data_IF_511886805528
#
_entry.id   IF_511886805528
#
_cell.length_a   1.000
_cell.length_b   1.000
_cell.length_c   1.000
_cell.angle_alpha   90.00
_cell.angle_beta   90.00
_cell.angle_gamma   90.00
#
_symmetry.space_group_name_H-M   'P 1'
#
loop_
_entity.id
_entity.type
_entity.pdbx_description
1 polymer ?
#
# COMPACT_ATOMS: atom_id res chain seq x y z
N UNK A 1 -14.02 -27.75 59.78
CA UNK A 1 -14.25 -28.20 58.52
C UNK A 1 -14.21 -27.66 57.13
N UNK A 2 -14.07 -26.19 57.01
CA UNK A 2 -14.42 -25.57 55.74
C UNK A 2 -13.47 -25.20 54.68
N UNK A 3 -11.96 -25.75 55.30
CA UNK A 3 -10.74 -24.92 54.49
C UNK A 3 -10.34 -26.15 53.41
N UNK A 4 -10.81 -26.76 53.61
CA UNK A 4 -10.63 -28.40 52.79
C UNK A 4 -11.30 -28.04 51.09
N UNK A 5 -12.46 -27.47 51.47
CA UNK A 5 -13.32 -27.73 50.41
C UNK A 5 -12.81 -26.27 49.22
N UNK A 6 -12.56 -25.66 49.80
CA UNK A 6 -12.28 -24.51 48.69
C UNK A 6 -10.87 -24.58 48.14
N UNK A 7 -9.58 -25.54 48.59
CA UNK A 7 -8.32 -25.61 47.83
C UNK A 7 -8.86 -26.37 46.32
N UNK A 8 -9.96 -27.57 46.51
CA UNK A 8 -10.56 -28.66 45.44
C UNK A 8 -10.63 -27.59 44.01
N UNK A 9 -12.10 -26.55 44.69
CA UNK A 9 -12.27 -25.71 43.10
C UNK A 9 -11.46 -24.60 42.70
N UNK A 10 -10.85 -24.50 43.36
CA UNK A 10 -9.47 -23.61 42.72
C UNK A 10 -8.62 -24.19 41.96
N UNK A 11 -8.00 -25.89 42.12
CA UNK A 11 -7.12 -26.44 41.34
C UNK A 11 -8.29 -27.22 39.74
N UNK A 12 -9.23 -27.03 40.24
CA UNK A 12 -10.33 -27.35 38.86
C UNK A 12 -10.25 -26.43 38.14
N UNK A 13 -10.55 -25.11 38.56
CA UNK A 13 -10.56 -23.77 37.80
C UNK A 13 -9.03 -23.41 36.39
N UNK A 14 -7.90 -24.00 37.44
CA UNK A 14 -6.73 -23.29 36.95
C UNK A 14 -6.31 -24.66 35.91
N UNK A 15 -6.85 -25.79 35.80
CA UNK A 15 -6.43 -27.29 35.32
C UNK A 15 -7.17 -26.78 33.70
N UNK A 16 -8.74 -26.60 34.16
CA UNK A 16 -9.73 -25.88 33.09
C UNK A 16 -8.77 -24.84 31.78
N UNK A 17 -8.83 -23.44 32.48
CA UNK A 17 -8.18 -22.62 32.62
C UNK A 17 -6.72 -23.02 30.68
N UNK A 18 -5.98 -24.27 31.64
CA UNK A 18 -4.49 -24.74 30.67
C UNK A 18 -4.96 -25.31 29.85
N UNK A 19 -6.01 -26.13 29.45
CA UNK A 19 -6.46 -27.15 28.81
C UNK A 19 -6.92 -25.71 27.31
N UNK A 20 -6.86 -24.70 27.67
CA UNK A 20 -7.88 -23.78 26.44
C UNK A 20 -6.17 -22.60 25.79
N UNK A 21 -5.19 -23.15 26.05
CA UNK A 21 -3.99 -22.80 25.61
C UNK A 21 -2.91 -23.79 25.16
N UNK A 22 -4.00 -24.85 25.01
CA UNK A 22 -2.61 -26.13 24.05
C UNK A 22 -3.23 -25.32 22.25
N UNK A 23 -1.36 -24.89 21.76
CA UNK A 23 -1.57 -24.78 20.58
C UNK A 23 -2.40 -25.53 19.36
N UNK A 24 -3.45 -25.56 19.00
CA UNK A 24 -4.24 -25.76 18.42
C UNK A 24 -2.95 -26.51 17.16
N UNK A 25 -3.15 -27.87 16.72
CA UNK A 25 -2.26 -28.38 15.89
C UNK A 25 -3.02 -27.77 14.12
N UNK A 26 -1.93 -26.44 13.78
CA UNK A 26 -2.69 -25.67 12.41
C UNK A 26 -2.38 -26.86 11.78
N UNK A 27 -3.67 -27.60 11.39
CA UNK A 27 -3.96 -28.01 9.83
C UNK A 27 -3.28 -27.12 8.56
N UNK A 28 -1.96 -27.61 7.95
CA UNK A 28 -1.68 -27.13 6.94
C UNK A 28 -3.03 -26.14 6.28
N UNK A 29 -2.51 -25.36 5.36
CA UNK A 29 -3.66 -24.67 5.14
C UNK A 29 -4.14 -25.71 3.40
N UNK A 30 -4.80 -25.85 3.30
CA UNK A 30 -5.38 -26.05 1.45
C UNK A 30 -4.85 -25.40 0.55
N UNK A 31 -4.15 -25.89 -0.21
CA UNK A 31 -3.87 -25.00 -1.49
C UNK A 31 -4.67 -25.83 -2.24
N UNK A 32 -5.06 -24.50 -3.30
CA UNK A 32 -6.43 -24.66 -4.59
C UNK A 32 -5.34 -24.92 -5.73
N UNK A 33 -5.95 -25.83 -6.86
CA UNK A 33 -5.55 -25.60 -7.86
C UNK A 33 -6.22 -24.43 -9.07
N UNK A 34 -7.11 -24.08 -8.91
CA UNK A 34 -8.28 -22.81 -9.50
C UNK A 34 -9.27 -21.99 -8.55
N UNK A 35 -9.34 -21.03 -8.89
CA UNK A 35 -10.23 -19.93 -7.92
C UNK A 35 -11.51 -20.94 -7.77
N UNK A 36 -12.06 -21.58 -9.03
CA UNK A 36 -13.39 -22.07 -8.60
C UNK A 36 -13.47 -23.20 -7.65
N UNK A 37 -12.09 -23.78 -7.30
CA UNK A 37 -11.82 -25.03 -6.31
C UNK A 37 -12.20 -24.49 -4.85
N UNK A 38 -11.28 -22.93 -4.94
CA UNK A 38 -11.14 -22.25 -3.87
C UNK A 38 -12.22 -21.18 -3.56
N UNK A 39 -13.04 -21.38 -4.13
CA UNK A 39 -14.74 -20.36 -4.40
C UNK A 39 -15.55 -21.17 -2.96
N UNK A 40 -15.35 -22.51 -3.25
CA UNK A 40 -16.42 -23.17 -2.05
C UNK A 40 -16.08 -22.98 -0.35
N UNK A 41 -14.74 -22.36 -0.23
CA UNK A 41 -13.94 -22.24 1.03
C UNK A 41 -13.67 -20.59 1.24
N UNK A 42 -13.69 -20.12 0.11
CA UNK A 42 -13.57 -18.36 0.39
C UNK A 42 -14.14 -17.92 1.16
N UNK A 43 -13.48 -16.51 2.27
CA UNK A 43 -13.49 -16.39 3.59
C UNK A 43 -13.77 -14.70 3.40
N UNK A 44 -14.01 -13.78 3.96
CA UNK A 44 -13.75 -12.14 4.09
C UNK A 44 -12.33 -11.80 3.95
N UNK A 45 -11.25 -12.79 4.34
CA UNK A 45 -9.66 -12.67 3.94
C UNK A 45 -9.21 -13.09 2.17
N UNK A 46 -10.42 -13.44 1.72
CA UNK A 46 -10.24 -13.46 0.00
C UNK A 46 -9.53 -14.83 -0.05
N UNK A 47 -8.76 -14.49 -1.64
CA UNK A 47 -7.63 -15.18 -2.50
C UNK A 47 -6.22 -14.49 -2.19
N UNK A 48 -5.43 -15.49 -1.53
CA UNK A 48 -4.14 -15.13 -2.35
C UNK A 48 -3.34 -16.26 -3.28
N UNK A 49 -3.08 -15.41 -4.22
CA UNK A 49 -2.44 -16.51 -5.26
C UNK A 49 -0.55 -16.36 -5.37
N UNK A 50 -0.02 -17.25 -5.32
CA UNK A 50 1.11 -17.41 -5.07
C UNK A 50 1.45 -17.31 -6.55
N UNK A 51 2.11 -16.62 -7.59
CA UNK A 51 2.31 -16.79 -9.08
C UNK A 51 3.87 -16.98 -9.54
N UNK A 52 3.74 -18.14 -10.37
CA UNK A 52 5.15 -18.13 -11.06
C UNK A 52 5.17 -17.94 -12.30
N UNK A 53 6.51 -17.90 -12.81
CA UNK A 53 6.55 -17.46 -14.26
C UNK A 53 6.31 -18.97 -15.13
N UNK A 54 5.71 -19.56 -15.59
CA UNK A 54 5.67 -20.75 -16.85
C UNK A 54 6.06 -20.38 -17.88
N UNK A 55 7.66 -21.77 -18.23
CA UNK A 55 8.11 -21.41 -19.16
C UNK A 55 9.29 -20.52 -19.26
N UNK A 56 9.05 -19.31 -18.50
CA UNK A 56 10.45 -18.69 -18.59
C UNK A 56 11.65 -18.82 -17.53
N UNK A 57 11.65 -19.56 -16.81
CA UNK A 57 12.62 -19.91 -16.14
C UNK A 57 12.46 -21.25 -15.30
N UNK A 58 13.58 -21.76 -14.80
CA UNK A 58 13.37 -23.36 -13.76
C UNK A 58 12.92 -23.28 -12.52
N UNK A 59 13.66 -21.97 -11.96
CA UNK A 59 13.72 -21.58 -10.70
C UNK A 59 12.38 -21.42 -10.04
N UNK A 60 11.23 -20.58 -10.92
CA UNK A 60 10.18 -19.50 -10.38
C UNK A 60 8.73 -20.45 -9.92
N UNK A 61 8.58 -21.99 -10.52
CA UNK A 61 7.83 -23.02 -9.82
C UNK A 61 8.03 -23.33 -8.32
N UNK A 62 9.12 -23.71 -8.69
CA UNK A 62 9.93 -24.62 -7.00
C UNK A 62 9.65 -23.15 -5.93
N UNK A 63 10.40 -22.13 -6.47
CA UNK A 63 10.41 -21.13 -5.32
C UNK A 63 8.56 -20.87 -4.70
N UNK A 64 7.76 -20.76 -5.71
CA UNK A 64 6.34 -20.43 -5.28
C UNK A 64 5.84 -21.65 -4.32
N UNK A 65 6.14 -22.84 -4.88
CA UNK A 65 5.86 -24.39 -4.26
C UNK A 65 6.89 -24.12 -2.78
N UNK A 66 7.91 -23.74 -2.78
CA UNK A 66 8.25 -23.72 -1.05
C UNK A 66 7.33 -22.43 -0.52
N UNK A 67 7.18 -21.47 -1.11
CA UNK A 67 6.60 -20.11 -0.68
C UNK A 67 5.38 -20.82 -0.07
N UNK A 68 4.68 -20.96 -0.35
CA UNK A 68 2.64 -21.42 -0.11
C UNK A 68 2.80 -22.58 0.50
N UNK A 69 3.78 -23.84 0.52
CA UNK A 69 3.90 -24.77 1.61
C UNK A 69 4.05 -24.36 3.30
N UNK A 70 5.05 -23.15 2.71
CA UNK A 70 5.57 -22.25 4.44
C UNK A 70 4.78 -22.25 5.38
N UNK A 71 4.81 -22.85 7.07
CA UNK A 71 3.81 -22.61 7.93
C UNK A 71 3.77 -20.80 8.24
N UNK A 72 4.81 -20.11 8.22
CA UNK A 72 4.87 -18.39 8.67
C UNK A 72 3.96 -17.98 7.38
N UNK A 73 3.91 -18.22 6.00
CA UNK A 73 3.26 -17.54 4.80
C UNK A 73 2.16 -18.32 5.19
N UNK A 74 1.45 -19.45 5.33
CA UNK A 74 0.37 -19.98 5.74
C UNK A 74 -0.46 -19.08 7.01
N UNK A 75 0.18 -19.31 8.04
CA UNK A 75 -0.24 -18.46 9.18
C UNK A 75 -0.44 -16.52 8.68
N UNK A 76 0.19 -15.98 8.10
CA UNK A 76 0.25 -14.63 7.47
C UNK A 76 -0.60 -14.54 6.78
N UNK A 77 -1.48 -15.52 5.88
CA UNK A 77 -2.18 -15.18 4.96
C UNK A 77 -3.69 -15.56 5.50
N UNK A 78 -3.98 -15.96 7.03
CA UNK A 78 -5.16 -16.12 7.72
C UNK A 78 -6.11 -16.78 7.40
N UNK A 79 -7.50 -16.45 6.66
CA UNK A 79 -8.26 -17.43 6.28
C UNK A 79 -8.04 -17.41 4.90
N UNK A 80 -7.72 -16.85 4.49
CA UNK A 80 -7.90 -16.38 2.69
C UNK A 80 -7.44 -17.85 2.23
N UNK A 81 -8.27 -18.10 1.22
CA UNK A 81 -8.20 -19.36 0.02
C UNK A 81 -6.84 -19.49 -0.93
N UNK A 82 -6.25 -20.38 -0.57
CA UNK A 82 -4.41 -20.25 -1.27
C UNK A 82 -4.85 -20.85 -2.73
N UNK A 83 -4.04 -20.41 -3.91
CA UNK A 83 -3.75 -21.13 -4.71
C UNK A 83 -2.45 -20.45 -5.75
N UNK A 84 -1.67 -21.89 -5.68
CA UNK A 84 -0.26 -21.98 -6.68
C UNK A 84 -0.91 -21.78 -8.34
N UNK A 85 -0.77 -20.25 -8.83
CA UNK A 85 -1.60 -19.65 -10.09
C UNK A 85 0.31 -19.88 -10.94
N UNK A 86 0.10 -20.84 -12.66
CA UNK A 86 1.17 -19.82 -13.63
C UNK A 86 0.77 -18.64 -14.23
N UNK A 87 1.68 -18.12 -14.73
CA UNK A 87 1.83 -17.37 -15.44
C UNK A 87 2.56 -17.10 -16.80
N UNK A 88 1.86 -17.44 -18.02
CA UNK A 88 2.30 -17.81 -18.94
C UNK A 88 2.98 -16.19 -19.85
N UNK A 89 4.22 -15.89 -20.29
CA UNK A 89 4.53 -14.72 -20.58
C UNK A 89 4.03 -14.90 -22.36
N UNK A 90 4.42 -15.84 -22.68
CA UNK A 90 4.26 -16.05 -24.23
C UNK A 90 3.28 -16.91 -24.12
N UNK A 91 2.28 -16.66 -24.04
CA UNK A 91 0.95 -17.33 -24.14
C UNK A 91 0.49 -18.18 -25.59
N UNK A 92 0.45 -19.29 -25.95
CA UNK A 92 -0.22 -20.04 -26.56
C UNK A 92 -1.88 -19.84 -26.41
N UNK A 93 -3.01 -19.81 -27.57
CA UNK A 93 -4.54 -20.32 -27.06
C UNK A 93 -4.76 -21.02 -25.90
N UNK A 94 -4.12 -21.92 -25.95
CA UNK A 94 -4.14 -23.48 -25.05
C UNK A 94 -3.68 -22.85 -23.48
N UNK A 95 -2.74 -22.25 -23.28
CA UNK A 95 -1.69 -21.33 -22.23
C UNK A 95 -3.16 -20.84 -21.56
N UNK A 96 -3.07 -19.50 -22.35
CA UNK A 96 -4.44 -19.00 -22.32
C UNK A 96 -6.02 -19.57 -21.23
N UNK A 97 -5.98 -20.35 -22.18
CA UNK A 97 -6.97 -20.97 -21.55
C UNK A 97 -7.09 -22.10 -20.41
N UNK A 98 -5.81 -22.50 -19.80
CA UNK A 98 -5.46 -22.92 -18.99
C UNK A 98 -5.34 -21.70 -17.52
N UNK A 99 -4.59 -20.94 -18.19
CA UNK A 99 -4.33 -19.41 -17.19
C UNK A 99 -6.07 -19.17 -16.45
N UNK A 100 -6.79 -18.93 -17.92
CA UNK A 100 -8.19 -18.27 -17.39
C UNK A 100 -8.69 -19.90 -16.37
N UNK A 101 -8.82 -20.94 -17.03
CA UNK A 101 -9.29 -21.71 -15.20
C UNK A 101 -8.66 -21.67 -14.48
N UNK A 102 -7.49 -21.49 -14.09
CA UNK A 102 -6.82 -21.21 -12.59
C UNK A 102 -7.29 -20.10 -11.69
N UNK A 103 -7.21 -18.71 -13.08
CA UNK A 103 -7.73 -17.79 -12.57
C UNK A 103 -9.68 -17.28 -11.85
N UNK A 104 -10.00 -17.77 -13.20
CA UNK A 104 -11.61 -17.98 -13.04
C UNK A 104 -12.33 -16.63 -13.27
N UNK A 105 -12.90 -15.93 -12.63
CA UNK A 105 -13.24 -14.72 -12.13
C UNK A 105 -12.52 -13.91 -11.73
N UNK A 106 -10.82 -13.44 -11.16
CA UNK A 106 -10.95 -12.89 -10.67
C UNK A 106 -10.22 -12.14 -10.95
N UNK A 107 -9.93 -10.31 -10.83
CA UNK A 107 -9.66 -9.20 -11.95
C UNK A 107 -8.46 -9.70 -12.25
N UNK A 108 -7.88 -9.75 -13.49
CA UNK A 108 -6.50 -10.16 -13.91
C UNK A 108 -6.04 -9.05 -13.85
N UNK A 109 -4.62 -9.28 -13.41
CA UNK A 109 -3.90 -8.19 -13.03
C UNK A 109 -3.08 -7.53 -14.90
N UNK A 110 -3.93 -6.81 -15.00
CA UNK A 110 -3.09 -6.03 -16.28
C UNK A 110 -2.10 -6.12 -16.57
N UNK A 111 -1.64 -6.49 -17.63
CA UNK A 111 0.37 -6.53 -17.59
C UNK A 111 0.36 -4.46 -17.36
N UNK A 112 0.68 -4.45 -16.46
CA UNK A 112 2.00 -3.02 -16.38
C UNK A 112 2.56 -3.52 -16.47
N UNK A 113 3.84 -2.76 -17.14
CA UNK A 113 5.20 -2.65 -17.62
C UNK A 113 6.33 -3.33 -16.50
N UNK A 114 5.48 -2.79 -15.45
CA UNK A 114 6.26 -3.03 -13.65
C UNK A 114 6.05 -4.41 -13.39
N UNK A 115 5.18 -5.30 -13.70
CA UNK A 115 4.99 -6.58 -13.03
C UNK A 115 6.09 -7.41 -13.02
N UNK A 116 6.45 -7.66 -11.53
CA UNK A 116 7.67 -8.94 -11.77
C UNK A 116 6.93 -10.00 -11.22
N UNK A 117 7.16 -11.46 -11.85
CA UNK A 117 7.20 -12.36 -11.61
C UNK A 117 8.52 -13.32 -11.00
N UNK A 118 8.38 -14.15 -10.06
CA UNK A 118 7.14 -14.58 -9.29
C UNK A 118 7.08 -13.66 -8.27
N UNK A 119 5.36 -13.45 -7.91
CA UNK A 119 4.96 -12.66 -6.60
C UNK A 119 4.39 -13.47 -5.89
N UNK A 120 3.31 -12.40 -4.94
CA UNK A 120 2.20 -12.69 -4.42
C UNK A 120 0.66 -11.55 -5.07
N UNK A 121 -0.16 -12.21 -5.17
CA UNK A 121 -1.42 -11.47 -5.65
C UNK A 121 -2.86 -11.35 -4.52
N UNK A 122 -3.47 -10.76 -4.14
CA UNK A 122 -3.90 -10.59 -2.77
C UNK A 122 -5.57 -9.80 -3.70
N UNK A 123 -6.46 -10.59 -3.58
CA UNK A 123 -7.56 -10.61 -3.70
C UNK A 123 -8.91 -10.73 -2.99
N UNK A 124 -9.94 -9.85 -2.62
CA UNK A 124 -10.53 -9.69 -2.36
C UNK A 124 -11.95 -11.19 -2.44
N UNK A 125 -12.99 -11.22 -1.64
CA UNK A 125 -13.67 -11.93 -1.58
C UNK A 125 -14.74 -12.30 -2.99
N UNK A 126 -14.63 -11.07 -3.43
CA UNK A 126 -15.29 -10.50 -4.63
C UNK A 126 -14.64 -10.72 -5.99
N UNK A 127 -13.61 -10.86 -5.97
CA UNK A 127 -12.34 -11.43 -6.78
C UNK A 127 -11.43 -9.98 -7.33
N UNK A 128 -11.30 -9.27 -6.59
CA UNK A 128 -10.69 -7.81 -6.86
C UNK A 128 -9.80 -7.81 -6.13
N UNK A 129 -8.66 -7.49 -6.98
CA UNK A 129 -6.99 -7.26 -6.73
C UNK A 129 -7.26 -6.23 -5.57
N UNK A 130 -6.29 -6.39 -4.54
CA UNK A 130 -6.06 -5.22 -3.19
C UNK A 130 -4.69 -5.14 -2.93
N UNK A 131 -4.14 -6.10 -2.99
CA UNK A 131 -2.52 -6.12 -2.56
C UNK A 131 -1.50 -6.92 -3.38
N UNK A 132 -0.15 -6.52 -3.64
CA UNK A 132 0.68 -7.46 -3.79
C UNK A 132 2.07 -7.22 -3.11
N UNK A 133 2.45 -8.80 -2.96
CA UNK A 133 3.78 -8.52 -2.50
C UNK A 133 4.67 -9.36 -3.78
N UNK A 134 5.83 -8.15 -4.24
CA UNK A 134 6.51 -8.61 -5.55
C UNK A 134 8.08 -7.96 -5.08
N UNK A 135 8.66 -7.95 -6.49
CA UNK A 135 9.78 -7.23 -6.06
C UNK A 135 11.12 -8.01 -5.90
N UNK A 136 12.04 -7.12 -5.23
CA UNK A 136 13.71 -7.34 -4.43
C UNK A 136 12.91 -8.16 -2.85
N UNK A 137 11.93 -6.98 -2.32
CA UNK A 137 11.89 -8.32 -1.08
C UNK A 137 11.37 -8.93 -1.37
N UNK A 138 10.23 -9.55 -1.97
CA UNK A 138 9.71 -10.59 -2.49
C UNK A 138 10.71 -11.89 -2.51
N UNK A 139 11.46 -11.87 -3.36
CA UNK A 139 13.16 -12.37 -4.35
C UNK A 139 13.97 -12.57 -2.84
N UNK A 140 14.59 -11.45 -2.10
CA UNK A 140 15.69 -11.49 -1.30
C UNK A 140 15.22 -11.77 -0.23
N UNK A 141 14.13 -11.73 -0.10
CA UNK A 141 13.64 -11.45 1.60
C UNK A 141 13.32 -12.90 2.25
N UNK A 142 13.55 -13.22 3.59
CA UNK A 142 13.09 -14.05 4.54
C UNK A 142 11.70 -14.96 4.32
N UNK A 143 11.24 -15.87 4.61
CA UNK A 143 10.10 -16.19 4.83
C UNK A 143 9.43 -15.50 6.09
N UNK A 144 9.84 -15.08 7.04
CA UNK A 144 9.50 -14.20 8.14
C UNK A 144 9.29 -12.47 7.59
N UNK A 145 10.13 -12.01 6.39
CA UNK A 145 9.73 -10.65 5.98
C UNK A 145 8.55 -10.57 4.94
N UNK A 146 7.98 -12.02 4.07
CA UNK A 146 7.27 -12.11 3.17
C UNK A 146 6.04 -12.17 4.43
N UNK A 147 6.28 -12.74 5.30
CA UNK A 147 4.94 -13.21 6.06
C UNK A 147 4.03 -11.71 7.00
N UNK A 148 5.64 -11.24 7.43
CA UNK A 148 5.01 -9.79 7.23
C UNK A 148 4.49 -8.32 6.88
N UNK A 149 4.72 -8.63 5.34
CA UNK A 149 3.89 -8.10 4.52
C UNK A 149 2.87 -8.44 4.05
N UNK A 150 2.95 -9.66 3.71
CA UNK A 150 1.41 -10.26 3.58
C UNK A 150 0.78 -9.89 4.46
N UNK A 151 0.85 -10.24 5.96
CA UNK A 151 0.02 -9.79 7.59
C UNK A 151 -0.23 -8.02 7.31
N UNK A 152 0.73 -6.99 7.27
CA UNK A 152 0.36 -5.89 6.86
C UNK A 152 -0.75 -5.75 6.00
N UNK A 153 -0.30 -6.14 4.94
CA UNK A 153 -1.55 -6.19 3.48
C UNK A 153 -3.13 -6.26 4.35
N UNK A 154 -3.10 -7.35 5.03
CA UNK A 154 -4.50 -8.23 5.06
C UNK A 154 -5.16 -6.90 6.08
N UNK A 155 -4.11 -6.79 7.31
CA UNK A 155 -4.77 -5.90 8.06
C UNK A 155 -5.07 -4.70 7.73
N UNK A 156 -4.07 -4.04 6.79
CA UNK A 156 -4.64 -2.79 5.81
C UNK A 156 -5.59 -2.61 5.46
N UNK A 157 -6.07 -4.02 4.46
CA UNK A 157 -7.51 -4.24 3.81
C UNK A 157 -8.84 -4.01 4.96
N UNK A 158 -8.32 -4.84 6.01
CA UNK A 158 -9.59 -4.92 6.93
C UNK A 158 -9.76 -3.70 7.58
N UNK A 159 -8.71 -2.99 7.80
CA UNK A 159 -9.10 -1.39 7.94
C UNK A 159 -9.67 -0.80 7.11
N UNK A 160 -9.19 -0.92 5.53
CA UNK A 160 -9.75 0.17 4.46
C UNK A 160 -11.62 -0.66 4.64
N UNK A 161 -11.69 -1.92 4.43
CA UNK A 161 -13.16 -1.96 4.68
C UNK A 161 -13.88 -1.80 5.93
N UNK A 162 -13.03 -1.69 7.11
CA UNK A 162 -14.30 -0.80 8.09
C UNK A 162 -14.43 0.35 8.14
N UNK A 163 -13.70 1.28 7.28
CA UNK A 163 -13.77 2.44 7.10
C UNK A 163 -14.61 3.01 6.05
N UNK A 164 -14.97 1.75 4.66
CA UNK A 164 -15.77 2.05 4.01
C UNK A 164 -17.50 1.77 4.43
N UNK A 165 -17.66 0.57 5.52
CA UNK A 165 -18.95 0.27 6.13
C UNK A 165 -19.14 1.63 6.98
N UNK A 166 -18.40 2.47 7.57
CA UNK A 166 -18.79 3.18 8.35
C UNK A 166 -19.11 4.64 7.23
N UNK A 167 -17.87 4.70 6.35
CA UNK A 167 -18.60 5.37 5.27
C UNK A 167 -19.86 5.08 4.28
N UNK A 168 -20.47 4.19 4.34
CA UNK A 168 -21.76 3.49 4.00
C UNK A 168 -23.27 4.22 4.94
N UNK A 169 -22.87 4.52 6.34
CA UNK A 169 -23.76 4.95 7.12
C UNK A 169 -23.60 6.21 7.47
N UNK A 170 -22.39 7.28 6.77
CA UNK A 170 -22.04 8.17 6.62
C UNK A 170 -22.76 9.08 5.35
N UNK A 171 -23.02 10.47 5.76
CA UNK A 171 -23.10 11.45 4.54
C UNK A 171 -22.90 12.45 4.62
N UNK A 172 -22.48 13.28 3.23
CA UNK A 172 -22.22 14.24 2.99
C UNK A 172 -20.36 14.65 3.63
N UNK A 173 -19.83 15.40 3.36
CA UNK A 173 -18.29 15.75 4.47
C UNK A 173 -17.91 14.72 5.18
N UNK A 174 -18.87 14.25 5.70
CA UNK A 174 -18.24 13.14 6.86
C UNK A 174 -17.79 11.46 6.23
N UNK A 175 -18.99 11.51 4.79
CA UNK A 175 -18.72 10.20 4.01
C UNK A 175 -17.73 10.61 3.58
N UNK A 176 -17.42 11.48 2.76
CA UNK A 176 -16.14 12.19 1.93
C UNK A 176 -15.01 11.62 2.49
N UNK A 177 -14.74 11.97 4.11
CA UNK A 177 -13.77 11.99 4.66
C UNK A 177 -13.27 11.18 4.83
N UNK A 178 -14.14 9.96 5.24
CA UNK A 178 -13.92 8.26 6.19
C UNK A 178 -13.50 7.66 4.35
N UNK A 179 -13.92 7.95 3.28
CA UNK A 179 -13.78 7.41 2.18
C UNK A 179 -12.25 7.91 1.81
N UNK A 180 -11.56 8.79 1.72
CA UNK A 180 -10.39 9.83 2.20
C UNK A 180 -9.49 8.86 2.73
N UNK A 181 -10.03 8.68 3.90
CA UNK A 181 -8.83 7.85 4.83
C UNK A 181 -8.75 6.70 4.51
N UNK A 182 -9.87 5.90 3.79
CA UNK A 182 -9.77 4.77 3.11
C UNK A 182 -8.72 4.36 2.13
N UNK A 183 -9.05 5.27 1.41
CA UNK A 183 -8.16 5.40 0.21
C UNK A 183 -6.27 5.64 0.59
N UNK A 184 -6.40 6.77 1.93
CA UNK A 184 -5.20 6.86 1.95
C UNK A 184 -3.88 6.10 2.93
N UNK A 185 -5.09 4.60 2.66
CA UNK A 185 -4.00 3.34 3.50
C UNK A 185 -2.95 2.70 2.48
N UNK A 186 -1.77 2.99 2.94
CA UNK A 186 -0.52 2.47 1.66
C UNK A 186 -0.51 0.72 1.80
N UNK A 187 0.34 0.36 0.63
CA UNK A 187 0.48 -1.12 0.05
C UNK A 187 -0.72 -1.32 -0.26
N UNK A 188 -1.96 -1.16 0.00
CA UNK A 188 -3.07 -1.60 -0.98
C UNK A 188 -3.64 -0.71 -1.70
N UNK A 189 -4.29 -1.37 -2.71
CA UNK A 189 -5.38 -0.59 -3.93
C UNK A 189 -6.23 -0.01 -3.35
N UNK A 190 -6.26 1.31 -4.11
CA UNK A 190 -7.80 2.44 -3.10
C UNK A 190 -9.45 1.27 -3.69
N UNK A 191 -10.54 1.58 -2.85
CA UNK A 191 -11.48 1.09 -3.32
C UNK A 191 -12.15 1.99 -4.22
N UNK A 192 -12.82 0.69 -5.12
CA UNK A 192 -13.43 1.11 -6.07
C UNK A 192 -14.83 2.14 -6.25
N UNK A 193 -14.86 2.79 -7.03
CA UNK A 193 -15.67 3.44 -7.13
C UNK A 193 -15.51 4.66 -5.97
N UNK A 194 -14.71 5.20 -5.42
CA UNK A 194 -14.11 6.07 -4.16
C UNK A 194 -14.66 7.28 -4.76
N UNK A 195 -13.85 7.44 -6.48
CA UNK A 195 -14.12 8.90 -7.29
C UNK A 195 -15.40 9.14 -7.18
N UNK A 196 -16.59 8.79 -7.39
CA UNK A 196 -17.72 8.40 -7.35
C UNK A 196 -18.32 8.54 -6.08
N UNK A 197 -18.29 8.38 -4.97
CA UNK A 197 -18.79 7.85 -3.34
C UNK A 197 -18.00 9.18 -3.22
N UNK A 198 -17.06 9.99 -3.15
CA UNK A 198 -16.67 11.22 -2.55
C UNK A 198 -17.34 12.36 -3.59
N UNK A 199 -17.60 12.20 -4.51
CA UNK A 199 -18.03 13.47 -5.33
C UNK A 199 -19.27 13.39 -5.23
N UNK A 200 -20.28 12.44 -5.63
CA UNK A 200 -21.72 12.48 -5.21
C UNK A 200 -21.50 13.14 -3.17
N UNK A 201 -20.97 12.50 -2.51
CA UNK A 201 -21.31 13.01 -0.86
C UNK A 201 -20.64 14.27 -0.66
N UNK A 202 -19.55 14.44 -1.11
CA UNK A 202 -19.03 16.43 -0.94
C UNK A 202 -18.96 16.95 -2.59
N UNK A 203 -20.37 17.39 -3.33
CA UNK A 203 -19.61 17.78 -4.69
C UNK A 203 -19.47 19.07 -5.27
N UNK A 204 -19.14 19.80 -3.68
CA UNK A 204 -18.58 21.26 -3.37
C UNK A 204 -17.01 21.26 -3.21
N UNK A 205 -16.60 19.73 -2.61
CA UNK A 205 -15.17 19.33 -2.52
C UNK A 205 -15.03 20.12 -1.10
N UNK A 206 -15.73 20.70 0.02
CA UNK A 206 -15.56 20.79 1.28
C UNK A 206 -14.57 20.52 2.08
N UNK A 207 -14.60 19.10 1.84
CA UNK A 207 -13.63 17.85 3.16
C UNK A 207 -12.18 18.60 2.17
N UNK A 208 -12.20 18.64 0.62
CA UNK A 208 -10.88 18.51 0.03
C UNK A 208 -10.57 17.15 -0.44
N UNK A 209 -11.46 16.09 -0.25
CA UNK A 209 -10.69 14.78 -0.48
C UNK A 209 -10.72 14.96 -2.28
N UNK A 210 -11.47 15.44 -2.76
CA UNK A 210 -11.70 15.10 -4.66
C UNK A 210 -10.17 15.78 -4.66
N UNK A 211 -10.00 16.88 -4.19
CA UNK A 211 -8.58 17.80 -4.60
C UNK A 211 -6.73 16.99 -4.04
N UNK A 212 -7.40 16.54 -2.96
CA UNK A 212 -6.05 15.55 -2.18
C UNK A 212 -5.55 14.49 -3.06
N UNK A 213 -7.13 13.00 -3.40
CA UNK A 213 -6.91 12.23 -3.90
C UNK A 213 -6.36 11.95 -5.51
N UNK A 214 -7.14 13.13 -5.87
CA UNK A 214 -6.49 13.54 -7.60
C UNK A 214 -5.64 14.33 -7.65
N UNK A 215 -4.73 14.41 -6.25
CA UNK A 215 -3.25 15.12 -6.88
C UNK A 215 -2.40 14.30 -7.99
N UNK A 216 -2.01 14.89 -8.59
CA UNK A 216 -1.47 14.29 -10.01
C UNK A 216 -0.22 14.83 -10.03
N UNK A 217 0.98 14.12 -9.45
CA UNK A 217 2.18 14.60 -8.70
C UNK A 217 3.00 14.67 -10.31
N UNK A 218 2.79 14.12 -11.31
CA UNK A 218 3.42 13.73 -12.44
C UNK A 218 2.99 15.30 -13.17
N UNK A 219 1.70 15.63 -13.27
CA UNK A 219 1.19 16.54 -14.10
C UNK A 219 2.11 17.86 -13.10
N UNK A 220 1.87 17.88 -12.01
CA UNK A 220 2.37 19.00 -10.95
C UNK A 220 3.76 19.45 -11.69
N UNK A 221 4.65 18.41 -10.94
CA UNK A 221 6.28 18.49 -11.39
C UNK A 221 6.55 19.04 -13.00
N UNK A 222 5.80 18.38 -13.98
CA UNK A 222 5.62 18.83 -15.10
C UNK A 222 5.25 20.27 -15.13
N UNK A 223 4.60 20.86 -14.65
CA UNK A 223 4.49 22.47 -14.40
C UNK A 223 5.29 23.16 -13.60
N UNK A 224 5.73 23.00 -12.76
CA UNK A 224 5.90 23.96 -11.90
C UNK A 224 7.76 22.97 -11.80
N UNK A 225 8.29 22.28 -11.80
CA UNK A 225 9.98 21.43 -11.69
C UNK A 225 10.45 21.72 -13.34
N UNK A 226 8.85 21.71 -14.41
CA UNK A 226 10.29 21.23 -16.08
C UNK A 226 11.12 22.25 -16.02
N UNK A 227 12.17 21.85 -16.53
CA UNK A 227 13.56 22.70 -16.57
C UNK A 227 13.12 23.63 -17.84
N UNK A 228 13.89 25.27 -18.09
CA UNK A 228 13.72 26.07 -18.60
C UNK A 228 14.03 25.77 -20.07
N UNK A 229 14.41 24.53 -20.52
CA UNK A 229 14.87 24.16 -22.13
C UNK A 229 13.95 23.96 -23.07
N UNK A 230 11.98 24.30 -22.51
CA UNK A 230 10.78 24.06 -22.98
C UNK A 230 9.87 25.68 -22.95
N UNK A 231 10.35 26.35 -22.65
CA UNK A 231 9.71 27.95 -22.62
C UNK A 231 9.95 28.31 -20.91
N UNK A 232 10.11 28.13 -19.91
CA UNK A 232 10.38 28.77 -18.90
C UNK A 232 9.00 28.38 -17.80
N UNK A 233 9.20 28.36 -16.94
CA UNK A 233 7.96 28.58 -15.65
C UNK A 233 6.86 29.39 -16.25
N UNK A 234 5.73 29.02 -16.39
CA UNK A 234 4.40 29.94 -16.89
C UNK A 234 4.46 31.01 -16.24
N UNK A 235 5.39 30.49 -14.29
CA UNK A 235 4.56 31.99 -13.49
C UNK A 235 5.71 31.98 -13.18
N UNK A 236 6.71 33.27 -13.10
CA UNK A 236 7.91 34.14 -12.61
C UNK A 236 8.03 33.37 -11.06
N UNK A 237 9.64 33.42 -10.39
CA UNK A 237 10.23 32.59 -9.62
C UNK A 237 8.90 33.07 -8.10
N UNK A 238 8.58 34.33 -7.56
CA UNK A 238 7.46 35.16 -6.39
C UNK A 238 6.12 34.45 -6.51
N UNK A 239 5.72 34.50 -8.40
CA UNK A 239 4.32 33.73 -8.34
C UNK A 239 4.54 32.07 -7.82
N UNK A 240 5.24 31.67 -8.63
CA UNK A 240 5.12 30.52 -8.56
C UNK A 240 5.68 29.53 -6.36
N UNK A 241 6.10 30.59 -5.26
CA UNK A 241 6.12 30.50 -4.61
C UNK A 241 5.10 30.74 -3.55
N UNK A 242 4.08 32.07 -4.16
CA UNK A 242 3.29 32.39 -3.60
C UNK A 242 1.82 31.47 -3.75
N UNK A 243 1.75 30.88 -4.27
CA UNK A 243 1.16 29.65 -5.14
C UNK A 243 1.35 28.88 -4.34
N UNK A 244 2.66 27.79 -4.48
CA UNK A 244 2.96 26.97 -2.99
C UNK A 244 2.28 27.09 -1.84
N UNK A 245 2.54 28.56 -0.91
CA UNK A 245 2.00 28.88 -0.10
C UNK A 245 0.68 28.35 0.02
N UNK A 246 -0.36 28.62 -1.33
CA UNK A 246 -1.17 28.23 -1.00
C UNK A 246 -1.67 27.15 -0.52
N UNK A 247 -1.34 26.05 -1.56
CA UNK A 247 -0.93 25.00 -0.85
C UNK A 247 -0.59 24.43 0.08
N UNK A 248 0.50 25.02 0.85
CA UNK A 248 0.84 24.68 1.88
C UNK A 248 -0.27 24.80 2.93
N UNK A 249 -1.19 25.86 2.61
CA UNK A 249 -2.32 26.12 4.25
C UNK A 249 -3.24 25.86 4.23
N UNK A 250 -3.63 24.57 2.76
CA UNK A 250 -4.54 24.09 2.40
C UNK A 250 -4.23 22.57 3.23
N UNK A 251 -5.56 22.70 4.11
CA UNK A 251 -5.69 21.47 5.36
C UNK A 251 -6.33 20.11 4.38
N UNK A 252 -6.51 20.27 3.06
CA UNK A 252 -6.62 19.12 2.59
C UNK A 252 -5.57 18.02 1.83
N UNK A 253 -4.20 18.65 2.02
CA UNK A 253 -3.24 18.61 1.66
C UNK A 253 -2.60 17.36 2.70
N UNK A 254 -1.87 15.78 2.81
CA UNK A 254 -1.18 15.55 3.39
C UNK A 254 0.44 16.23 3.68
N UNK A 255 0.69 15.90 4.95
CA UNK A 255 2.19 16.42 5.01
C UNK A 255 3.15 15.51 3.72
N UNK A 256 2.98 14.52 3.19
CA UNK A 256 4.00 14.22 2.68
C UNK A 256 3.45 15.50 0.76
N UNK A 257 2.47 15.10 0.89
CA UNK A 257 1.74 16.15 -0.02
C UNK A 257 2.59 17.54 -0.39
N UNK A 258 2.54 17.73 1.10
CA UNK A 258 3.14 19.47 1.61
C UNK A 258 4.66 19.43 0.96
N UNK A 259 5.52 18.36 1.56
CA UNK A 259 6.73 18.23 0.88
C UNK A 259 6.83 18.73 -0.48
N UNK A 260 6.22 17.88 -1.24
CA UNK A 260 6.38 18.12 -2.93
C UNK A 260 5.93 20.21 -3.05
N UNK A 261 5.19 20.40 -2.49
CA UNK A 261 5.23 21.82 -2.57
C UNK A 261 6.72 22.78 -1.96
N UNK A 262 7.20 22.36 -1.04
CA UNK A 262 8.43 22.66 -0.56
C UNK A 262 9.45 22.02 -1.43
N UNK A 263 9.35 20.95 -2.09
CA UNK A 263 10.79 20.71 -2.95
C UNK A 263 10.27 21.98 -4.40
N UNK A 264 9.32 21.84 -4.41
CA UNK A 264 9.11 23.23 -5.72
C UNK A 264 9.66 24.75 -5.19
N UNK A 265 9.64 25.59 -3.98
CA UNK A 265 10.01 26.19 -3.07
C UNK A 265 11.43 26.28 -3.30
N UNK A 266 12.07 25.27 -2.76
CA UNK A 266 13.50 24.80 -2.78
C UNK A 266 13.98 25.31 -4.26
N UNK A 267 13.78 24.70 -5.06
CA UNK A 267 14.48 24.39 -6.66
C UNK A 267 13.82 26.00 -7.55
N UNK A 268 12.91 26.50 -7.20
CA UNK A 268 12.22 27.98 -7.72
C UNK A 268 13.87 28.82 -6.63
N UNK A 269 13.60 28.75 -5.54
CA UNK A 269 14.65 29.86 -4.56
C UNK A 269 16.56 28.91 -5.25
N UNK A 270 16.84 28.40 -5.47
CA UNK A 270 17.73 27.76 -6.25
C UNK A 270 17.96 28.16 -7.53
N UNK A 271 17.03 28.48 -8.44
CA UNK A 271 17.45 28.54 -9.95
C UNK A 271 17.32 30.27 -9.63
N UNK A 272 16.63 31.01 -8.45
CA UNK A 272 17.04 32.71 -8.45
C UNK A 272 17.94 33.00 -7.61
N UNK A 273 19.17 32.09 -7.42
CA UNK A 273 20.37 32.56 -6.75
C UNK A 273 19.85 32.98 -5.18
N UNK A 274 19.24 31.70 -4.66
CA UNK A 274 19.12 32.28 -2.91
C UNK A 274 20.29 31.66 -2.21
N UNK A 275 20.90 32.55 -1.30
CA UNK A 275 22.44 32.04 -0.57
C UNK A 275 21.75 30.70 0.41
N UNK A 276 22.91 29.87 0.31
CA UNK A 276 22.91 28.86 1.24
C UNK A 276 21.98 28.53 2.36
N UNK A 277 21.64 30.12 3.72
CA UNK A 277 21.08 30.13 4.70
C UNK A 277 19.91 29.55 4.44
N UNK A 278 19.23 30.18 3.03
CA UNK A 278 17.69 30.56 2.57
C UNK A 278 17.20 29.34 2.29
N UNK A 279 18.17 28.58 1.70
CA UNK A 279 17.63 26.92 1.09
C UNK A 279 17.98 26.24 2.38
N UNK A 280 18.74 26.20 3.18
CA UNK A 280 18.69 25.68 4.32
C UNK A 280 17.41 25.79 4.83
N UNK A 281 17.01 27.04 5.49
CA UNK A 281 15.64 26.74 6.43
C UNK A 281 14.74 26.55 5.17
N UNK A 282 14.42 26.36 4.07
CA UNK A 282 13.19 25.72 3.47
C UNK A 282 13.22 24.06 3.39
N UNK A 283 14.80 24.11 3.47
CA UNK A 283 14.56 22.20 3.46
C UNK A 283 14.35 21.38 5.27
N UNK A 284 14.49 22.79 5.74
CA UNK A 284 14.41 22.20 7.44
C UNK A 284 13.03 21.81 7.43
N UNK A 285 11.88 23.28 6.93
CA UNK A 285 10.69 23.06 6.87
C UNK A 285 9.81 22.11 6.15
N UNK A 286 10.67 21.18 4.81
CA UNK A 286 10.03 20.64 4.11
C UNK A 286 10.65 19.01 5.06
N UNK A 287 11.55 18.61 5.67
CA UNK A 287 11.73 17.57 6.68
C UNK A 287 10.70 17.69 7.67
N UNK A 288 10.27 18.90 8.41
CA UNK A 288 9.20 18.94 9.52
C UNK A 288 8.22 18.11 9.50
N UNK A 289 7.71 18.46 7.99
CA UNK A 289 6.33 17.83 7.31
C UNK A 289 5.94 16.39 7.86
N UNK A 290 6.88 15.02 7.25
CA UNK A 290 7.07 14.24 7.24
C UNK A 290 8.66 13.81 7.01
N UNK A 291 8.97 13.47 8.59
CA UNK A 291 10.23 13.67 8.64
C UNK A 291 10.96 12.28 8.24
N UNK A 292 9.73 11.17 8.66
CA UNK A 292 10.18 9.72 8.18
C UNK A 292 9.93 9.22 6.47
N UNK A 293 9.39 10.26 5.97
CA UNK A 293 8.89 10.01 4.40
C UNK A 293 10.36 9.69 3.59
N UNK A 294 10.60 9.41 2.40
CA UNK A 294 11.90 9.24 1.60
C UNK A 294 12.10 10.65 1.09
N UNK A 295 11.50 11.38 1.08
CA UNK A 295 11.58 13.60 1.16
C UNK A 295 12.32 13.55 2.39
N UNK A 296 11.91 13.07 3.71
CA UNK A 296 12.29 13.57 4.76
C UNK A 296 13.20 13.59 5.24
N UNK A 297 13.83 12.16 5.09
CA UNK A 297 15.16 11.18 5.00
C UNK A 297 15.95 11.86 4.36
N UNK A 298 15.85 11.91 2.76
CA UNK A 298 17.05 12.79 1.49
C UNK A 298 17.14 14.19 2.38
N UNK A 299 16.52 15.13 2.70
CA UNK A 299 16.78 16.24 3.29
C UNK A 299 17.82 16.58 4.64
N UNK A 300 18.05 15.52 4.72
CA UNK A 300 18.92 15.36 5.78
C UNK A 300 20.69 15.91 4.77
N UNK A 301 20.69 14.65 3.64
CA UNK A 301 21.77 15.32 2.54
C UNK A 301 22.10 16.60 2.40
N UNK A 302 20.45 17.35 1.87
CA UNK A 302 20.62 18.36 1.46
C UNK A 302 21.03 19.89 2.26
N UNK A 303 20.40 19.51 3.71
CA UNK A 303 20.76 20.00 4.84
C UNK A 303 22.08 20.36 5.65
N UNK A 304 23.21 19.00 5.64
CA UNK A 304 24.46 19.23 5.32
C UNK A 304 25.35 19.58 4.18
N UNK A 305 25.01 19.74 2.43
CA UNK A 305 25.33 19.86 1.99
C UNK A 305 25.21 21.99 1.96
N UNK A 306 24.15 22.03 2.35
CA UNK A 306 23.90 23.88 2.36
C UNK A 306 24.28 24.13 3.97
N UNK A 307 25.22 23.09 4.98
CA UNK A 307 25.97 23.31 5.66
C UNK A 307 27.22 24.18 5.54
N UNK A 308 27.76 23.29 4.62
CA UNK A 308 29.09 23.16 3.84
C UNK A 308 29.29 24.42 3.44
N UNK A 309 28.69 24.94 2.90
CA UNK A 309 29.12 25.82 2.07
C UNK A 309 29.24 25.99 0.43
N UNK A 310 29.41 24.82 0.58
CA UNK A 310 29.76 24.07 -1.24
C UNK A 310 28.56 24.24 -1.94
N UNK A 311 27.64 24.84 -2.00
CA UNK A 311 26.74 24.77 -3.12
C UNK A 311 27.07 26.19 -4.01
N UNK A 312 28.33 25.86 -4.78
CA UNK A 312 28.84 26.71 -5.51
C UNK A 312 29.26 25.48 -7.03
N UNK A 313 28.36 24.53 -7.02
CA UNK A 313 29.05 23.20 -7.85
C UNK A 313 27.34 23.24 -8.83
#
# INVERSE_FOLDING_TARGET
MHVHTIMKKTLFLTLAAACLLAPQPSTAATVYKTQAEAAQSVTEDGYMLVVYAKGWDRFSEPFCKEIIANPEIQAAAGDAALILAPFYQYATPEDNQKQAAVWGSLEEPRAHSNETYPCILMYDKNGRLYGRVQGTSFLKGSMAERAAEIKAKLEARHKQEELMTQAGAANGVERAKLVGEACAIQGIERPSGWREIVKAADPNDESGMVRRLNFDYYGFSQKYCASQKDGGLELGPEATIKEMEKFLKDPAYTPEQKQIFHAVIIGTLRRSGAGATQLKGAVMEMKRLAPESHMGVTADQYIKLYASGDSKK
#
